data_IF_279906227136
#
_entry.id   IF_279906227136
#
_cell.length_a   1.000
_cell.length_b   1.000
_cell.length_c   1.000
_cell.angle_alpha   90.00
_cell.angle_beta   90.00
_cell.angle_gamma   90.00
#
_symmetry.space_group_name_H-M   'P 1'
#
loop_
_entity.id
_entity.type
_entity.pdbx_description
1 polymer ?
#
# COMPACT_ATOMS: atom_id res chain seq x y z
N UNK A 1 0.86 -63.57 -50.56
CA UNK A 1 1.01 -62.54 -50.16
C UNK A 1 1.34 -62.07 -48.48
N UNK A 2 0.06 -63.09 -48.13
CA UNK A 2 -0.54 -62.14 -46.82
C UNK A 2 0.00 -63.18 -45.27
N UNK A 3 1.04 -63.74 -45.54
CA UNK A 3 1.15 -64.59 -44.41
C UNK A 3 2.68 -64.25 -43.79
N UNK A 4 3.39 -62.99 -44.40
CA UNK A 4 4.59 -62.36 -43.12
C UNK A 4 4.00 -61.56 -42.65
N UNK A 5 3.42 -60.66 -42.72
CA UNK A 5 2.86 -59.57 -42.24
C UNK A 5 1.57 -60.07 -40.80
N UNK A 6 0.83 -61.19 -41.04
CA UNK A 6 -0.15 -61.52 -39.55
C UNK A 6 1.08 -62.64 -39.08
N UNK A 7 2.39 -62.82 -39.16
CA UNK A 7 3.56 -63.37 -38.25
C UNK A 7 3.87 -62.33 -37.25
N UNK A 8 4.56 -61.30 -38.12
CA UNK A 8 5.23 -60.03 -37.26
C UNK A 8 3.89 -59.87 -35.78
N UNK A 9 2.89 -59.41 -36.54
CA UNK A 9 1.69 -58.97 -35.28
C UNK A 9 1.33 -59.91 -34.32
N UNK A 10 1.24 -61.48 -35.10
CA UNK A 10 1.43 -62.28 -33.99
C UNK A 10 2.63 -62.18 -32.32
N UNK A 11 3.63 -62.37 -33.13
CA UNK A 11 4.75 -62.46 -31.93
C UNK A 11 4.47 -60.99 -31.25
N UNK A 12 3.69 -59.75 -31.86
CA UNK A 12 3.72 -58.66 -31.10
C UNK A 12 2.56 -59.02 -29.90
N UNK A 13 1.78 -60.31 -29.72
CA UNK A 13 0.77 -60.85 -29.08
C UNK A 13 1.04 -62.28 -28.23
N UNK A 14 2.79 -62.55 -28.27
CA UNK A 14 3.46 -63.67 -27.05
C UNK A 14 2.87 -62.47 -26.15
N UNK A 15 2.17 -62.96 -24.84
CA UNK A 15 1.97 -62.47 -23.76
C UNK A 15 2.78 -62.13 -22.87
N UNK A 16 4.13 -60.88 -23.34
CA UNK A 16 4.32 -59.98 -21.88
C UNK A 16 3.31 -59.15 -21.62
N UNK A 17 2.98 -59.99 -20.64
CA UNK A 17 1.94 -58.93 -19.19
C UNK A 17 2.51 -57.48 -19.23
N UNK A 18 2.19 -56.90 -18.76
CA UNK A 18 2.96 -55.44 -18.75
C UNK A 18 4.21 -55.50 -17.57
N UNK A 19 4.97 -55.36 -18.57
CA UNK A 19 6.38 -55.59 -17.98
C UNK A 19 6.60 -54.37 -16.39
N UNK A 20 5.61 -54.35 -15.79
CA UNK A 20 5.50 -53.32 -13.97
C UNK A 20 6.79 -54.16 -13.43
N UNK A 21 7.39 -54.06 -13.50
CA UNK A 21 8.60 -54.20 -12.97
C UNK A 21 8.52 -53.24 -12.01
N UNK A 22 8.36 -53.35 -10.64
CA UNK A 22 7.77 -52.38 -9.34
C UNK A 22 9.07 -51.98 -9.37
N UNK A 23 10.09 -51.97 -9.65
CA UNK A 23 11.75 -51.51 -9.78
C UNK A 23 11.74 -50.16 -10.86
N UNK A 24 10.60 -50.72 -12.12
CA UNK A 24 10.83 -49.43 -13.25
C UNK A 24 10.14 -48.17 -12.52
N UNK A 25 9.42 -48.24 -11.87
CA UNK A 25 8.44 -47.40 -11.11
C UNK A 25 8.92 -47.05 -9.91
N UNK A 26 9.77 -47.62 -9.18
CA UNK A 26 10.55 -46.94 -8.03
C UNK A 26 11.57 -46.48 -8.81
N UNK A 27 12.02 -46.55 -9.68
CA UNK A 27 13.51 -45.93 -10.22
C UNK A 27 12.49 -44.83 -10.92
N UNK A 28 11.80 -44.64 -11.81
CA UNK A 28 10.74 -43.11 -12.27
C UNK A 28 10.60 -42.60 -11.26
N UNK A 29 9.96 -42.61 -9.83
CA UNK A 29 9.51 -42.02 -8.98
C UNK A 29 10.65 -41.15 -8.20
N UNK A 30 11.78 -42.02 -7.82
CA UNK A 30 13.02 -41.85 -7.40
C UNK A 30 13.48 -40.47 -8.25
N UNK A 31 13.61 -40.84 -9.66
CA UNK A 31 14.61 -39.92 -10.60
C UNK A 31 13.23 -38.58 -10.58
N UNK A 32 12.23 -38.59 -10.44
CA UNK A 32 11.41 -37.27 -10.13
C UNK A 32 11.97 -36.29 -9.26
N UNK A 33 11.89 -37.16 -7.68
CA UNK A 33 12.23 -36.71 -6.54
C UNK A 33 13.23 -36.10 -6.55
N UNK A 34 14.11 -36.65 -7.25
CA UNK A 34 15.72 -36.12 -7.42
C UNK A 34 15.79 -35.19 -8.05
N UNK A 35 15.19 -35.10 -8.92
CA UNK A 35 15.05 -33.73 -9.48
C UNK A 35 14.27 -32.90 -9.52
N UNK A 36 13.28 -32.31 -8.30
CA UNK A 36 13.21 -31.48 -7.51
C UNK A 36 13.86 -30.45 -6.41
N UNK A 37 14.39 -29.95 -7.31
CA UNK A 37 15.20 -29.25 -6.04
C UNK A 37 14.47 -28.44 -4.88
N UNK A 38 13.79 -29.24 -3.52
CA UNK A 38 12.89 -29.08 -2.92
C UNK A 38 13.78 -27.94 -1.99
N UNK A 39 15.05 -28.05 -1.48
CA UNK A 39 15.96 -27.33 -0.26
C UNK A 39 15.73 -26.01 -1.24
N UNK A 40 16.27 -25.55 -2.33
CA UNK A 40 16.34 -23.88 -3.22
C UNK A 40 14.61 -22.93 -3.24
N UNK A 41 13.54 -24.48 -3.31
CA UNK A 41 12.37 -24.14 -2.76
C UNK A 41 11.47 -23.54 -1.43
N UNK A 42 12.39 -24.62 -0.72
CA UNK A 42 12.05 -24.29 0.86
C UNK A 42 12.44 -22.82 1.18
N UNK A 43 13.91 -22.55 0.97
CA UNK A 43 14.36 -21.47 1.29
C UNK A 43 13.76 -19.80 0.54
N UNK A 44 13.49 -20.64 -0.67
CA UNK A 44 12.33 -19.34 -1.60
C UNK A 44 10.91 -19.33 -1.06
N UNK A 45 10.35 -19.92 -0.67
CA UNK A 45 9.15 -20.03 0.22
C UNK A 45 9.02 -19.31 1.46
N UNK A 46 10.66 -19.44 2.33
CA UNK A 46 10.84 -18.97 3.30
C UNK A 46 10.68 -17.65 3.54
N UNK A 47 11.48 -17.67 2.50
CA UNK A 47 12.00 -15.73 1.92
C UNK A 47 10.76 -14.56 1.76
N UNK A 48 10.13 -15.79 0.82
CA UNK A 48 8.47 -14.82 0.32
C UNK A 48 7.45 -14.68 1.21
N UNK A 49 7.74 -15.79 2.86
CA UNK A 49 6.95 -15.30 3.57
C UNK A 49 7.05 -14.38 4.82
N UNK A 50 8.84 -14.56 4.71
CA UNK A 50 9.25 -13.26 5.43
C UNK A 50 8.48 -12.04 4.82
N UNK A 51 8.83 -11.60 3.70
CA UNK A 51 8.60 -10.61 2.89
C UNK A 51 7.28 -10.48 2.74
N UNK A 52 6.16 -11.28 2.72
CA UNK A 52 4.65 -11.15 2.87
C UNK A 52 4.21 -10.43 3.93
N UNK A 53 5.09 -10.72 5.56
CA UNK A 53 5.24 -10.69 7.11
C UNK A 53 5.27 -9.28 7.33
N UNK A 54 6.15 -8.73 6.33
CA UNK A 54 6.64 -7.25 5.99
C UNK A 54 5.96 -6.65 5.55
N UNK A 55 5.49 -6.71 4.36
CA UNK A 55 4.66 -6.08 4.17
C UNK A 55 3.47 -5.94 4.26
N UNK A 56 2.59 -6.55 5.11
CA UNK A 56 1.50 -6.55 5.75
C UNK A 56 1.94 -5.55 6.87
N UNK A 57 3.10 -5.87 7.89
CA UNK A 57 3.05 -4.61 8.88
C UNK A 57 3.39 -3.56 8.55
N UNK A 58 3.89 -2.94 6.90
CA UNK A 58 3.98 -1.89 6.41
C UNK A 58 2.47 -1.22 6.30
N UNK A 59 1.65 -2.21 5.48
CA UNK A 59 0.34 -2.06 5.34
C UNK A 59 -0.54 -1.46 6.52
N UNK A 60 -0.13 -2.21 7.88
CA UNK A 60 -0.91 -1.75 8.78
C UNK A 60 -0.43 -0.09 9.34
N UNK A 61 0.94 -0.19 9.19
CA UNK A 61 1.40 1.20 9.80
C UNK A 61 0.99 2.20 8.79
N UNK A 62 1.07 2.15 7.69
CA UNK A 62 0.66 3.23 6.53
C UNK A 62 -1.27 3.39 6.79
N UNK A 63 -2.05 2.66 7.46
CA UNK A 63 -2.85 2.89 7.64
C UNK A 63 -3.14 3.30 9.09
N UNK A 64 -2.88 3.38 10.20
CA UNK A 64 -2.36 4.66 11.42
C UNK A 64 -2.05 5.34 10.92
N UNK A 65 -1.14 5.72 9.97
CA UNK A 65 -0.63 6.58 9.97
C UNK A 65 -1.65 7.65 9.57
N UNK A 66 -2.43 6.99 7.98
CA UNK A 66 -3.68 7.70 7.52
C UNK A 66 -4.95 7.96 8.36
N UNK A 67 -5.13 7.34 9.58
CA UNK A 67 -6.10 7.63 10.39
C UNK A 67 -5.66 8.72 11.90
N UNK A 68 -4.14 8.85 11.57
CA UNK A 68 -3.64 10.03 12.29
C UNK A 68 -4.14 10.92 11.88
N UNK A 69 -3.72 11.29 10.03
CA UNK A 69 -3.79 12.37 9.44
C UNK A 69 -5.43 12.74 9.48
N UNK A 70 -6.07 12.56 9.17
CA UNK A 70 -7.29 12.21 9.25
C UNK A 70 -7.97 12.95 10.09
N UNK A 71 -7.66 12.57 11.65
CA UNK A 71 -7.88 13.20 12.58
C UNK A 71 -7.11 14.21 13.19
N UNK A 72 -5.70 14.66 12.25
CA UNK A 72 -5.09 15.58 12.67
C UNK A 72 -5.92 16.83 11.92
N UNK A 73 -6.72 16.20 10.81
CA UNK A 73 -6.73 17.30 9.61
C UNK A 73 -8.08 17.67 9.81
N UNK A 74 -9.48 17.06 10.55
CA UNK A 74 -10.27 17.18 11.25
C UNK A 74 -10.44 18.41 12.15
N UNK A 75 -9.48 18.12 13.46
CA UNK A 75 -9.26 19.30 13.98
C UNK A 75 -8.99 20.53 13.80
N UNK A 76 -7.62 20.76 13.11
CA UNK A 76 -7.32 21.50 12.34
C UNK A 76 -8.32 22.42 11.33
N UNK A 77 -9.39 21.98 10.81
CA UNK A 77 -10.33 22.96 10.30
C UNK A 77 -11.76 22.81 11.24
N UNK A 78 -11.87 22.59 12.24
CA UNK A 78 -12.69 22.29 13.79
C UNK A 78 -12.07 24.31 14.27
N UNK A 79 -10.71 24.10 14.06
CA UNK A 79 -9.85 25.40 15.11
C UNK A 79 -9.83 26.44 13.99
N UNK A 80 -10.06 26.21 12.42
CA UNK A 80 -10.24 27.31 11.31
C UNK A 80 -11.74 27.79 11.80
N UNK A 81 -12.70 27.09 11.77
CA UNK A 81 -13.92 27.11 11.66
C UNK A 81 -13.97 28.40 12.78
N UNK A 82 -14.12 27.83 14.06
CA UNK A 82 -13.55 28.77 15.36
C UNK A 82 -12.97 30.11 15.53
N UNK A 83 -12.13 29.83 14.25
CA UNK A 83 -11.16 31.14 14.62
C UNK A 83 -11.72 32.01 13.54
N UNK A 84 -12.08 31.76 12.41
CA UNK A 84 -13.26 32.32 10.91
C UNK A 84 -14.47 32.85 12.04
N UNK A 85 -15.11 32.37 13.27
CA UNK A 85 -16.50 32.98 13.70
C UNK A 85 -15.41 33.66 14.95
N UNK A 86 -14.61 33.87 15.25
CA UNK A 86 -14.34 35.16 16.07
C UNK A 86 -13.77 36.19 15.29
N UNK A 87 -13.38 35.66 14.35
CA UNK A 87 -12.61 36.98 13.03
C UNK A 87 -13.97 37.83 12.88
N UNK A 88 -14.67 37.09 12.62
CA UNK A 88 -16.07 37.56 12.24
C UNK A 88 -16.82 39.06 12.93
N UNK A 89 -16.82 38.10 14.72
CA UNK A 89 -17.20 38.90 15.59
C UNK A 89 -16.10 40.19 16.34
N UNK A 90 -15.17 40.04 16.28
CA UNK A 90 -14.14 40.71 15.86
C UNK A 90 -14.32 41.86 14.76
N UNK A 91 -14.24 41.55 13.85
CA UNK A 91 -14.72 42.89 12.92
C UNK A 91 -15.95 43.30 12.70
N UNK A 92 -16.98 42.85 13.76
CA UNK A 92 -18.35 43.55 14.07
C UNK A 92 -18.20 44.42 15.03
N UNK A 93 -17.26 44.19 16.18
CA UNK A 93 -17.05 44.55 17.45
C UNK A 93 -16.18 46.29 17.09
N UNK A 94 -15.61 46.05 15.83
CA UNK A 94 -14.56 47.03 15.39
C UNK A 94 -15.56 48.57 14.94
N UNK A 95 -16.80 47.56 14.34
CA UNK A 95 -17.15 48.28 13.46
C UNK A 95 -18.04 49.08 14.00
N UNK A 96 -18.67 48.73 15.45
CA UNK A 96 -19.66 49.17 16.43
C UNK A 96 -19.28 50.06 17.33
N UNK A 97 -17.73 50.17 17.37
CA UNK A 97 -17.50 50.65 18.28
C UNK A 97 -16.39 52.13 17.74
N UNK A 98 -16.75 52.15 16.54
CA UNK A 98 -16.32 53.40 15.96
C UNK A 98 -14.79 53.19 15.58
N UNK A 99 -14.19 52.47 15.85
CA UNK A 99 -13.01 51.87 15.61
C UNK A 99 -12.81 51.62 14.45
N UNK A 100 -13.48 52.11 12.86
CA UNK A 100 -13.27 51.67 12.00
C UNK A 100 -12.65 52.81 11.02
N UNK A 101 -11.61 52.91 11.29
CA UNK A 101 -10.47 54.22 10.89
C UNK A 101 -10.04 53.56 10.18
N UNK A 102 -10.03 53.50 9.13
CA UNK A 102 -9.01 52.45 7.64
C UNK A 102 -7.42 52.74 8.09
N UNK A 103 -6.49 51.92 7.84
CA UNK A 103 -5.17 51.95 8.02
C UNK A 103 -4.76 52.91 8.07
N UNK A 104 -5.28 53.72 6.93
CA UNK A 104 -4.76 55.32 6.28
C UNK A 104 -5.31 56.13 7.23
N UNK A 105 -6.56 56.41 7.95
CA UNK A 105 -6.56 57.08 8.31
C UNK A 105 -5.99 56.67 9.94
N UNK A 106 -5.64 55.81 10.15
CA UNK A 106 -4.87 55.76 11.41
C UNK A 106 -2.88 56.11 11.04
N UNK A 107 -2.42 56.03 9.88
CA UNK A 107 -1.43 56.63 9.48
C UNK A 107 -1.25 58.05 9.29
N UNK A 108 -2.62 58.32 9.02
CA UNK A 108 -2.70 59.93 8.53
C UNK A 108 -2.76 61.15 10.41
N UNK A 109 -3.71 60.11 11.38
CA UNK A 109 -3.77 60.93 12.67
C UNK A 109 -2.41 60.44 13.42
N UNK A 110 -1.64 59.70 13.06
CA UNK A 110 -0.50 59.27 13.49
C UNK A 110 0.95 60.67 12.87
N UNK A 111 0.60 60.87 11.82
CA UNK A 111 1.05 62.28 11.28
C UNK A 111 0.55 63.25 11.82
N UNK A 112 -0.38 63.79 11.64
CA UNK A 112 -1.03 64.77 12.75
C UNK A 112 -0.56 65.07 13.67
N UNK A 113 -0.82 64.22 14.55
CA UNK A 113 0.29 64.08 16.36
C UNK A 113 1.55 64.47 16.06
N UNK A 114 2.41 63.96 15.44
CA UNK A 114 3.52 63.66 15.55
C UNK A 114 4.45 65.21 14.94
N UNK A 115 3.15 65.59 13.97
CA UNK A 115 2.87 67.37 13.65
C UNK A 115 3.03 68.49 14.79
N UNK A 116 1.83 68.19 15.43
CA UNK A 116 1.34 69.12 16.95
C UNK A 116 2.68 69.20 17.73
N UNK A 117 3.04 67.46 18.16
CA UNK A 117 3.74 67.53 19.16
C UNK A 117 5.57 68.88 18.66
N UNK A 118 5.88 68.50 17.78
CA UNK A 118 6.80 69.23 17.07
C UNK A 118 6.68 71.12 16.70
N UNK A 119 5.94 71.26 17.23
CA UNK A 119 4.84 72.94 17.32
C UNK A 119 5.03 73.57 19.07
#
# INVERSE_FOLDING_TARGET
>A
MSNAWNQTRRMKRLGVGPMTTPEYNEWWVRRINDNIPEPKLEKKIEQMEEENMNLKLDADVQKLEVERLIKGKTKAEEDLDSLKTDYKKLRLSMRTAELGKTSEQWREEIREEKNKANR
#
